data_IF_801437867611
#
_entry.id   IF_801437867611
#
_cell.length_a   1.000
_cell.length_b   1.000
_cell.length_c   1.000
_cell.angle_alpha   90.00
_cell.angle_beta   90.00
_cell.angle_gamma   90.00
#
_symmetry.space_group_name_H-M   'P 1'
#
loop_
_entity.id
_entity.type
_entity.pdbx_description
1 polymer ?
#
# COMPACT_ATOMS: atom_id res chain seq x y z
N UNK A 1 5.88 -20.82 -24.76
CA UNK A 1 5.18 -19.83 -24.30
C UNK A 1 5.30 -18.99 -22.89
N UNK A 2 6.29 -19.36 -22.03
CA UNK A 2 6.42 -18.58 -20.94
C UNK A 2 7.45 -17.37 -21.37
N UNK A 3 8.46 -17.92 -22.05
CA UNK A 3 9.36 -17.12 -22.89
C UNK A 3 8.79 -15.83 -23.52
N UNK A 4 7.96 -16.11 -24.58
CA UNK A 4 6.81 -14.96 -25.35
C UNK A 4 6.20 -14.32 -24.67
N UNK A 5 6.29 -14.55 -23.44
CA UNK A 5 5.24 -14.45 -22.50
C UNK A 5 6.21 -12.72 -21.69
N UNK A 6 7.40 -13.24 -21.19
CA UNK A 6 8.16 -12.36 -20.42
C UNK A 6 8.98 -11.46 -21.49
N UNK A 7 9.21 -11.99 -22.61
CA UNK A 7 9.42 -11.20 -23.70
C UNK A 7 8.35 -9.75 -23.94
N UNK A 8 7.01 -10.08 -23.98
CA UNK A 8 5.80 -9.50 -24.07
C UNK A 8 5.84 -8.46 -22.78
N UNK A 9 5.72 -8.90 -21.94
CA UNK A 9 5.79 -8.10 -20.61
C UNK A 9 6.88 -6.66 -20.92
N UNK A 10 8.16 -7.34 -20.80
CA UNK A 10 9.93 -6.64 -20.76
C UNK A 10 9.30 -5.77 -22.52
N UNK A 11 8.64 -6.00 -23.28
CA UNK A 11 8.66 -5.02 -24.55
C UNK A 11 7.54 -4.03 -24.03
N UNK A 12 6.05 -4.24 -23.53
CA UNK A 12 5.52 -3.32 -23.21
C UNK A 12 5.74 -2.35 -22.31
N UNK A 13 6.73 -2.63 -21.09
CA UNK A 13 7.19 -1.99 -19.72
C UNK A 13 8.52 -0.57 -20.41
N UNK A 14 8.85 -1.07 -21.42
CA UNK A 14 10.33 -1.03 -21.92
C UNK A 14 9.25 0.45 -22.86
N UNK A 15 8.52 0.17 -23.65
CA UNK A 15 7.45 1.23 -24.64
C UNK A 15 7.10 2.42 -23.90
N UNK A 16 6.43 1.99 -22.73
CA UNK A 16 5.89 2.92 -21.55
C UNK A 16 6.55 3.32 -20.93
N UNK A 17 7.98 3.01 -20.63
CA UNK A 17 9.30 3.64 -19.92
C UNK A 17 9.68 4.85 -21.62
N UNK A 18 9.82 4.71 -22.49
CA UNK A 18 9.86 5.31 -24.04
C UNK A 18 9.10 6.37 -24.01
N UNK A 19 7.65 6.35 -23.75
CA UNK A 19 6.62 7.37 -23.49
C UNK A 19 6.62 8.07 -22.30
N UNK A 20 7.40 7.89 -21.28
CA UNK A 20 7.45 8.81 -20.08
C UNK A 20 8.33 9.46 -20.06
N UNK A 21 9.72 8.88 -21.17
CA UNK A 21 10.66 9.82 -21.35
C UNK A 21 10.04 11.04 -21.84
N UNK A 22 9.25 10.92 -22.68
CA UNK A 22 9.11 11.67 -24.01
C UNK A 22 7.88 13.12 -23.86
N UNK A 23 6.77 12.17 -23.03
CA UNK A 23 6.33 13.19 -21.86
C UNK A 23 7.13 13.89 -21.09
N UNK A 24 8.09 13.58 -19.94
CA UNK A 24 8.71 14.59 -19.68
C UNK A 24 9.69 15.99 -20.08
N UNK A 25 10.09 15.31 -21.51
CA UNK A 25 10.84 15.83 -21.69
C UNK A 25 10.13 17.48 -22.44
N UNK A 26 8.39 17.07 -22.80
CA UNK A 26 7.44 17.93 -23.72
C UNK A 26 6.83 18.48 -22.60
N UNK A 27 6.67 17.88 -21.03
CA UNK A 27 6.29 18.74 -20.21
C UNK A 27 7.05 19.96 -19.44
N UNK A 28 8.06 19.55 -19.66
CA UNK A 28 9.36 20.59 -19.17
C UNK A 28 9.49 22.26 -20.35
N UNK A 29 9.31 21.15 -21.46
CA UNK A 29 9.46 22.21 -22.88
C UNK A 29 8.26 23.47 -22.79
N UNK A 30 6.88 22.64 -22.12
CA UNK A 30 5.69 23.41 -22.32
C UNK A 30 6.02 24.62 -20.81
N UNK A 31 6.17 24.07 -19.80
CA UNK A 31 6.81 24.89 -18.84
C UNK A 31 7.47 25.88 -18.76
N UNK A 32 8.34 25.72 -19.64
CA UNK A 32 9.18 26.86 -20.19
C UNK A 32 8.62 27.96 -20.76
N UNK A 33 7.77 27.48 -21.19
CA UNK A 33 6.94 28.70 -21.91
C UNK A 33 5.80 29.30 -21.83
N UNK A 34 5.78 29.16 -20.36
CA UNK A 34 4.59 29.76 -19.82
C UNK A 34 5.12 31.12 -19.14
N UNK A 35 4.05 31.87 -19.18
CA UNK A 35 4.57 32.92 -18.56
C UNK A 35 4.72 33.59 -17.32
N UNK A 36 5.28 34.78 -16.66
CA UNK A 36 5.40 34.58 -15.28
C UNK A 36 4.45 34.84 -14.41
N UNK A 37 3.23 34.91 -14.86
CA UNK A 37 2.47 34.76 -14.02
C UNK A 37 1.50 33.80 -13.47
N UNK A 38 1.78 32.55 -14.28
CA UNK A 38 1.56 31.45 -14.04
C UNK A 38 2.45 30.88 -12.74
N UNK A 39 3.63 31.09 -12.97
CA UNK A 39 4.27 30.96 -12.03
C UNK A 39 4.35 31.32 -10.72
N UNK A 40 3.74 32.38 -10.80
CA UNK A 40 3.45 33.44 -8.77
C UNK A 40 1.99 33.02 -8.89
N UNK A 41 1.44 32.66 -9.80
CA UNK A 41 -0.37 32.41 -9.48
C UNK A 41 -0.54 30.79 -9.00
N UNK A 42 0.47 29.26 -9.29
CA UNK A 42 -0.11 28.16 -9.82
C UNK A 42 0.96 27.62 -8.94
N UNK A 43 1.99 27.57 -8.82
CA UNK A 43 3.51 26.67 -8.95
C UNK A 43 4.26 27.06 -7.69
N UNK A 44 4.59 26.90 -6.89
CA UNK A 44 5.64 26.73 -5.74
C UNK A 44 6.57 25.34 -6.32
N UNK A 45 7.48 25.65 -6.11
CA UNK A 45 8.32 24.70 -7.50
C UNK A 45 8.57 23.19 -6.67
N UNK A 46 7.95 23.14 -5.73
CA UNK A 46 8.27 21.71 -5.52
C UNK A 46 6.74 20.69 -5.62
N UNK A 47 5.28 21.51 -5.79
CA UNK A 47 4.49 21.15 -6.32
C UNK A 47 4.23 20.80 -7.78
N UNK A 48 4.76 21.39 -8.82
CA UNK A 48 5.60 21.00 -9.92
C UNK A 48 6.20 20.07 -10.24
N UNK A 49 6.95 19.83 -9.53
CA UNK A 49 7.76 18.56 -9.57
C UNK A 49 7.20 17.48 -9.46
N UNK A 50 6.79 17.77 -8.13
CA UNK A 50 5.59 16.77 -7.87
C UNK A 50 4.71 16.21 -8.54
N UNK A 51 4.03 16.88 -9.41
CA UNK A 51 2.85 16.13 -10.16
C UNK A 51 3.44 16.56 -11.58
N UNK A 52 5.13 16.96 -12.07
CA UNK A 52 5.02 16.55 -13.76
C UNK A 52 5.91 14.71 -12.74
N UNK A 53 6.33 14.49 -11.67
CA UNK A 53 6.85 13.31 -11.81
C UNK A 53 6.05 12.10 -11.36
N UNK A 54 4.76 12.48 -10.34
CA UNK A 54 3.71 11.72 -9.83
C UNK A 54 2.61 11.15 -11.34
N UNK A 55 2.13 12.86 -11.97
CA UNK A 55 1.02 12.36 -13.44
C UNK A 55 1.62 11.30 -14.13
N UNK A 56 3.40 11.71 -14.52
CA UNK A 56 3.85 10.87 -15.79
C UNK A 56 4.14 8.95 -15.19
N UNK A 57 4.01 9.33 -13.69
CA UNK A 57 4.37 8.12 -13.20
C UNK A 57 2.71 7.18 -13.23
N UNK A 58 1.74 7.83 -13.33
CA UNK A 58 0.65 6.86 -13.51
C UNK A 58 0.68 7.00 -14.50
N UNK A 59 0.43 7.56 -15.48
CA UNK A 59 0.43 7.59 -17.12
C UNK A 59 1.39 6.40 -17.44
N UNK A 60 2.49 6.20 -17.14
CA UNK A 60 3.42 4.98 -17.16
C UNK A 60 2.59 3.42 -16.77
N UNK A 61 1.76 3.63 -15.45
CA UNK A 61 1.40 2.19 -14.92
C UNK A 61 0.26 2.42 -15.77
N UNK A 62 -0.42 3.01 -16.33
CA UNK A 62 -1.92 3.02 -17.33
C UNK A 62 -1.48 2.14 -18.54
N UNK A 63 -0.58 2.91 -19.17
CA UNK A 63 -0.83 2.60 -20.59
C UNK A 63 0.58 0.99 -20.72
N UNK A 64 1.56 1.00 -19.47
CA UNK A 64 2.79 0.38 -19.74
C UNK A 64 1.93 -1.48 -18.73
N UNK A 65 1.65 -1.20 -17.76
CA UNK A 65 0.78 -1.95 -17.05
C UNK A 65 -0.18 -2.48 -17.19
N UNK A 66 -1.68 -1.61 -16.92
CA UNK A 66 -2.79 -2.05 -17.26
C UNK A 66 -2.81 -2.30 -18.46
N UNK A 67 -3.14 -2.16 -19.38
CA UNK A 67 -3.53 -1.86 -20.85
C UNK A 67 -2.70 -3.02 -21.27
N UNK A 68 -0.96 -3.16 -20.86
CA UNK A 68 0.01 -4.79 -21.09
C UNK A 68 -0.93 -5.51 -21.17
N UNK A 69 -1.27 -5.82 -19.38
CA UNK A 69 -2.13 -6.67 -18.88
C UNK A 69 -3.36 -7.24 -19.54
N UNK A 70 -4.35 -5.97 -20.02
CA UNK A 70 -5.67 -6.01 -20.66
C UNK A 70 -5.50 -7.34 -21.77
N UNK A 71 -4.65 -6.61 -22.49
CA UNK A 71 -4.26 -7.21 -24.51
C UNK A 71 -3.77 -8.61 -23.86
N UNK A 72 -2.87 -8.88 -23.24
CA UNK A 72 -2.68 -9.84 -22.60
C UNK A 72 -3.72 -10.85 -22.14
N UNK A 73 -4.53 -10.70 -20.94
CA UNK A 73 -5.60 -11.51 -20.77
C UNK A 73 -6.53 -12.30 -21.91
N UNK A 74 -6.96 -10.36 -22.72
CA UNK A 74 -7.43 -10.85 -24.12
C UNK A 74 -6.74 -11.94 -25.24
N UNK A 75 -5.48 -11.85 -24.93
CA UNK A 75 -4.83 -12.72 -25.98
C UNK A 75 -4.86 -13.94 -25.07
N UNK A 76 -4.56 -14.46 -24.26
CA UNK A 76 -4.90 -15.93 -23.80
C UNK A 76 -5.63 -16.68 -23.58
N UNK A 77 -7.28 -15.44 -23.09
CA UNK A 77 -8.73 -16.11 -23.44
C UNK A 77 -8.63 -16.74 -24.90
N UNK A 78 -8.96 -15.79 -25.68
CA UNK A 78 -8.98 -16.40 -27.12
C UNK A 78 -8.20 -17.08 -27.71
N UNK A 79 -6.69 -17.45 -27.32
CA UNK A 79 -5.55 -18.47 -27.67
C UNK A 79 -6.07 -19.57 -26.97
N UNK A 80 -6.37 -19.56 -25.61
CA UNK A 80 -6.31 -20.43 -24.66
C UNK A 80 -8.22 -21.05 -25.37
N UNK A 81 -8.78 -20.84 -25.57
CA UNK A 81 -10.23 -21.08 -26.95
C UNK A 81 -10.27 -22.03 -27.83
N UNK A 82 -8.80 -21.47 -28.72
CA UNK A 82 -8.56 -22.17 -30.11
C UNK A 82 -7.88 -23.16 -29.52
N UNK A 83 -6.95 -23.33 -28.91
CA UNK A 83 -6.38 -24.58 -28.59
C UNK A 83 -7.03 -25.40 -27.33
N UNK A 84 -8.24 -25.36 -27.06
CA UNK A 84 -8.45 -26.12 -26.13
C UNK A 84 -9.85 -26.98 -27.33
N UNK A 85 -10.64 -26.21 -28.09
CA UNK A 85 -11.54 -26.61 -29.41
C UNK A 85 -10.51 -27.69 -29.86
N UNK A 86 -9.88 -27.20 -30.71
CA UNK A 86 -8.73 -28.07 -31.51
C UNK A 86 -8.31 -29.39 -30.87
N UNK A 87 -7.57 -29.90 -29.66
CA UNK A 87 -7.12 -30.75 -28.82
C UNK A 87 -8.60 -31.50 -28.60
N UNK A 88 -9.56 -31.31 -27.82
CA UNK A 88 -10.65 -31.71 -27.42
C UNK A 88 -11.76 -31.17 -26.86
N UNK A 89 -12.51 -31.63 -28.40
CA UNK A 89 -14.08 -30.65 -28.12
C UNK A 89 -14.82 -30.98 -26.60
N UNK A 90 -14.82 -32.48 -26.58
CA UNK A 90 -16.07 -32.62 -25.48
C UNK A 90 -15.08 -31.82 -24.10
N UNK A 91 -13.86 -31.92 -23.54
CA UNK A 91 -13.70 -30.91 -22.57
C UNK A 91 -13.39 -29.93 -22.95
N UNK A 92 -13.47 -29.14 -23.54
CA UNK A 92 -13.81 -27.68 -23.23
C UNK A 92 -15.08 -27.10 -23.82
N UNK A 93 -16.00 -28.16 -24.31
CA UNK A 93 -17.90 -27.77 -23.88
C UNK A 93 -18.01 -27.11 -22.33
N UNK A 94 -17.16 -28.44 -21.56
CA UNK A 94 -17.49 -28.22 -20.19
C UNK A 94 -16.98 -27.25 -19.27
N UNK A 95 -15.71 -26.60 -19.78
CA UNK A 95 -15.07 -25.59 -19.13
C UNK A 95 -15.83 -24.93 -19.81
N UNK A 96 -16.27 -24.14 -21.23
CA UNK A 96 -16.57 -22.96 -21.14
C UNK A 96 -18.10 -22.82 -20.68
N UNK A 97 -18.82 -24.33 -19.83
CA UNK A 97 -20.20 -23.72 -19.32
C UNK A 97 -19.73 -23.45 -17.41
N UNK A 98 -18.76 -23.73 -17.46
CA UNK A 98 -18.11 -23.05 -16.18
C UNK A 98 -17.80 -21.71 -15.91
N UNK A 99 -17.62 -21.17 -17.33
CA UNK A 99 -17.11 -19.43 -17.37
C UNK A 99 -18.35 -18.70 -16.85
N UNK A 100 -18.89 -18.82 -17.55
CA UNK A 100 -20.50 -17.94 -17.29
C UNK A 100 -20.94 -18.19 -15.55
N UNK A 101 -21.01 -19.12 -15.09
CA UNK A 101 -21.22 -19.20 -13.96
C UNK A 101 -20.11 -18.54 -12.67
N UNK A 102 -18.59 -18.38 -13.10
CA UNK A 102 -17.19 -17.84 -12.39
C UNK A 102 -17.73 -16.33 -12.85
N UNK A 103 -18.31 -16.07 -13.77
CA UNK A 103 -18.33 -14.37 -14.24
C UNK A 103 -19.62 -13.75 -13.31
N UNK A 104 -20.82 -14.81 -13.56
CA UNK A 104 -21.80 -14.19 -12.64
C UNK A 104 -21.59 -14.09 -11.21
N UNK A 105 -20.58 -15.67 -10.11
CA UNK A 105 -20.54 -15.21 -9.12
C UNK A 105 -19.31 -13.89 -8.78
N UNK A 106 -18.54 -14.03 -9.01
CA UNK A 106 -17.70 -12.57 -9.77
C UNK A 106 -18.21 -11.62 -9.35
N UNK A 107 -18.69 -11.61 -10.55
CA UNK A 107 -20.21 -10.02 -10.56
C UNK A 107 -21.07 -10.28 -9.56
N UNK A 108 -21.37 -10.80 -9.16
CA UNK A 108 -22.26 -10.77 -7.78
C UNK A 108 -21.84 -10.41 -6.59
N UNK A 109 -20.54 -10.91 -6.52
CA UNK A 109 -19.61 -10.00 -5.36
C UNK A 109 -19.30 -8.85 -5.51
N UNK A 110 -18.38 -8.79 -6.60
CA UNK A 110 -18.03 -7.29 -6.67
C UNK A 110 -18.50 -5.99 -6.78
N UNK A 111 -19.74 -6.19 -7.54
CA UNK A 111 -20.69 -4.80 -7.52
C UNK A 111 -20.70 -4.16 -6.23
N UNK A 112 -21.31 -5.09 -5.01
CA UNK A 112 -21.37 -4.37 -3.99
C UNK A 112 -20.35 -3.98 -3.26
N UNK A 113 -19.15 -5.03 -3.35
CA UNK A 113 -17.84 -4.03 -3.25
C UNK A 113 -17.72 -3.40 -3.88
N UNK A 114 -17.38 -2.64 -4.61
CA UNK A 114 -17.69 -1.98 -5.41
C UNK A 114 -17.80 -0.47 -4.87
N UNK A 115 -18.97 -0.49 -4.98
CA UNK A 115 -20.02 0.47 -4.32
C UNK A 115 -19.22 0.70 -2.80
N UNK A 116 -19.42 -0.22 -1.68
CA UNK A 116 -18.46 0.26 -0.69
C UNK A 116 -17.02 0.49 -0.66
N UNK A 117 -16.37 -0.30 -1.74
CA UNK A 117 -14.99 1.11 -1.68
C UNK A 117 -15.02 2.49 -2.51
N UNK A 118 -16.21 3.02 -2.60
CA UNK A 118 -16.40 4.38 -3.49
C UNK A 118 -17.00 5.02 -2.25
N UNK A 119 -17.94 4.26 -1.41
CA UNK A 119 -18.27 5.24 0.01
C UNK A 119 -17.29 5.51 0.68
N UNK A 120 -16.52 4.53 1.23
CA UNK A 120 -14.97 4.63 2.23
C UNK A 120 -14.33 5.81 1.38
N UNK A 121 -14.13 6.08 0.11
CA UNK A 121 -13.52 6.76 -0.33
C UNK A 121 -13.98 8.04 -0.37
N UNK A 122 -14.92 8.40 -0.69
CA UNK A 122 -16.03 9.61 -0.69
C UNK A 122 -16.15 10.52 1.22
N UNK A 123 -16.33 9.19 1.97
CA UNK A 123 -16.10 9.55 3.63
C UNK A 123 -15.18 10.04 3.63
N UNK A 124 -13.72 9.49 3.20
CA UNK A 124 -12.40 10.08 3.65
C UNK A 124 -11.94 11.37 2.63
N UNK A 125 -12.56 11.72 1.28
CA UNK A 125 -12.23 12.91 0.83
C UNK A 125 -13.22 13.81 1.46
N UNK A 126 -13.88 13.97 2.14
CA UNK A 126 -15.17 14.74 2.96
C UNK A 126 -14.38 14.84 4.03
N UNK A 127 -12.95 14.24 5.07
CA UNK A 127 -12.45 14.48 5.94
C UNK A 127 -11.79 15.11 5.96
N UNK A 128 -10.50 14.98 4.85
CA UNK A 128 -9.55 15.69 4.25
C UNK A 128 -10.40 17.24 3.66
N UNK A 129 -11.33 17.33 3.29
CA UNK A 129 -11.92 18.67 3.00
C UNK A 129 -12.22 19.55 4.19
N UNK A 130 -12.40 19.10 5.35
CA UNK A 130 -12.70 19.76 6.87
C UNK A 130 -10.82 20.31 7.37
N UNK A 131 -10.17 19.15 7.02
CA UNK A 131 -8.46 19.38 6.97
C UNK A 131 -7.87 20.31 6.71
N UNK A 132 -8.50 20.83 5.33
CA UNK A 132 -7.97 21.43 4.20
C UNK A 132 -8.02 22.69 4.20
N UNK A 133 -9.97 23.12 4.78
CA UNK A 133 -10.43 24.15 5.50
C UNK A 133 -9.68 24.64 6.56
N UNK A 134 -9.36 24.04 7.52
CA UNK A 134 -8.97 24.03 8.80
C UNK A 134 -7.35 24.66 8.72
N UNK A 135 -6.61 24.00 7.71
CA UNK A 135 -5.40 24.29 7.37
C UNK A 135 -5.12 25.71 7.08
N UNK A 136 -6.20 25.81 5.64
CA UNK A 136 -6.17 26.90 5.12
C UNK A 136 -6.69 28.37 6.13
N UNK A 137 -7.53 27.98 6.92
CA UNK A 137 -7.84 29.15 7.49
C UNK A 137 -6.92 28.83 9.01
N UNK A 138 -5.78 28.49 9.02
CA UNK A 138 -5.14 28.40 10.26
C UNK A 138 -4.70 29.33 11.49
N UNK A 139 -4.41 30.46 11.11
CA UNK A 139 -4.48 31.76 11.24
C UNK A 139 -5.94 31.93 12.16
N UNK A 140 -6.92 31.94 11.87
CA UNK A 140 -8.27 31.94 12.07
C UNK A 140 -8.32 31.25 13.44
N UNK A 141 -8.52 29.66 13.29
CA UNK A 141 -8.84 29.10 14.16
C UNK A 141 -7.69 29.32 15.22
N UNK A 142 -6.39 29.74 14.91
CA UNK A 142 -5.40 29.73 16.25
C UNK A 142 -6.09 31.26 17.24
N UNK A 143 -6.66 32.28 15.89
CA UNK A 143 -7.08 33.50 16.92
C UNK A 143 -8.22 33.29 17.60
N UNK A 144 -9.47 32.68 17.46
CA UNK A 144 -10.15 31.73 17.89
C UNK A 144 -10.36 30.92 18.92
N UNK A 145 -9.18 30.49 19.30
CA UNK A 145 -8.90 29.05 20.03
C UNK A 145 -10.32 28.00 19.60
N UNK A 146 -9.83 27.61 18.38
CA UNK A 146 -11.13 27.10 17.88
C UNK A 146 -10.21 25.83 17.33
N UNK A 147 -9.49 25.18 17.97
CA UNK A 147 -8.82 24.07 17.81
C UNK A 147 -9.21 22.86 18.18
N UNK A 148 -9.85 22.74 19.47
CA UNK A 148 -10.76 21.79 19.74
C UNK A 148 -11.76 21.45 18.99
N UNK A 149 -12.96 22.50 18.39
CA UNK A 149 -14.02 22.36 17.32
C UNK A 149 -13.36 21.51 16.17
N UNK A 150 -12.42 22.05 15.80
CA UNK A 150 -11.90 21.89 14.35
C UNK A 150 -11.47 20.15 14.63
N UNK A 151 -10.78 19.98 15.34
CA UNK A 151 -10.85 18.55 15.84
C UNK A 151 -11.50 17.12 15.95
N UNK A 152 -12.83 18.16 17.17
CA UNK A 152 -14.20 17.41 16.54
C UNK A 152 -15.01 17.31 15.46
N UNK A 153 -14.94 18.13 14.47
CA UNK A 153 -15.46 18.09 13.53
C UNK A 153 -15.16 17.14 12.68
N UNK A 154 -13.99 17.16 12.69
CA UNK A 154 -12.34 15.86 11.70
C UNK A 154 -13.21 14.66 12.30
N UNK A 155 -12.79 14.47 13.61
CA UNK A 155 -12.87 13.42 14.65
C UNK A 155 -14.61 12.45 13.70
N UNK A 156 -15.54 13.48 13.66
CA UNK A 156 -16.69 12.74 13.53
C UNK A 156 -16.88 12.21 11.96
N UNK A 157 -16.18 13.43 10.87
CA UNK A 157 -16.01 12.58 9.52
C UNK A 157 -15.19 11.60 9.18
N UNK A 158 -14.23 11.56 10.17
CA UNK A 158 -13.26 10.20 10.08
C UNK A 158 -13.96 8.74 10.60
N UNK A 159 -14.88 9.14 11.73
CA UNK A 159 -15.39 7.69 11.95
C UNK A 159 -15.89 7.48 11.15
N UNK A 160 -16.75 8.19 10.14
CA UNK A 160 -17.83 7.66 8.79
C UNK A 160 -17.02 6.73 8.01
N UNK A 161 -15.59 7.53 7.83
CA UNK A 161 -14.75 6.71 6.98
C UNK A 161 -14.22 5.69 7.51
N UNK A 162 -13.46 5.47 9.14
CA UNK A 162 -13.20 4.45 9.53
C UNK A 162 -14.10 3.00 9.71
N UNK A 163 -15.17 3.37 9.97
CA UNK A 163 -16.55 2.60 10.25
C UNK A 163 -16.62 1.63 8.93
N UNK A 164 -16.65 2.51 7.39
CA UNK A 164 -16.71 2.19 5.87
C UNK A 164 -15.54 1.14 5.82
N UNK A 165 -13.95 1.53 6.02
CA UNK A 165 -12.89 0.81 6.08
C UNK A 165 -12.48 -0.68 6.84
N UNK A 166 -13.02 -0.49 8.42
CA UNK A 166 -13.60 -1.72 8.89
C UNK A 166 -14.24 -2.99 7.81
N UNK A 167 -15.53 -2.62 7.48
CA UNK A 167 -16.50 -3.14 6.92
C UNK A 167 -15.84 -3.63 5.20
N UNK A 168 -15.07 -3.04 4.74
CA UNK A 168 -14.15 -3.32 3.93
C UNK A 168 -13.02 -4.68 3.85
N UNK A 169 -12.56 -4.27 4.82
CA UNK A 169 -11.79 -5.15 5.66
C UNK A 169 -11.75 -6.76 5.83
N UNK A 170 -13.09 -6.59 6.57
CA UNK A 170 -13.87 -7.46 6.91
C UNK A 170 -14.47 -7.97 5.81
N UNK A 171 -14.95 -7.52 4.96
CA UNK A 171 -15.80 -8.40 3.85
C UNK A 171 -14.41 -8.98 3.10
N UNK A 172 -13.25 -8.40 3.24
CA UNK A 172 -12.04 -8.84 2.28
C UNK A 172 -11.34 -9.86 2.88
N UNK A 173 -11.29 -10.02 4.44
CA UNK A 173 -11.09 -11.10 5.20
C UNK A 173 -11.68 -12.40 4.72
N UNK A 174 -12.95 -11.99 4.88
CA UNK A 174 -13.79 -13.17 4.48
C UNK A 174 -14.26 -13.98 3.17
N UNK A 175 -13.77 -13.13 1.94
CA UNK A 175 -13.82 -13.57 1.03
C UNK A 175 -12.20 -14.07 0.45
N UNK A 176 -11.16 -14.48 1.54
CA UNK A 176 -9.92 -14.92 1.72
C UNK A 176 -9.68 -15.79 2.89
N UNK A 177 -10.14 -16.81 3.20
CA UNK A 177 -9.90 -17.04 4.37
C UNK A 177 -9.19 -18.26 4.68
N UNK A 178 -8.34 -18.63 3.33
CA UNK A 178 -7.72 -19.48 3.36
C UNK A 178 -5.69 -19.30 2.63
N UNK A 179 -5.78 -18.25 3.10
CA UNK A 179 -4.03 -17.90 3.30
C UNK A 179 -3.63 -18.08 4.47
N UNK A 180 -3.40 -19.00 5.21
CA UNK A 180 -2.30 -19.60 6.22
C UNK A 180 -1.70 -19.27 6.15
N UNK A 181 -0.79 -17.89 6.49
CA UNK A 181 0.71 -17.33 6.30
C UNK A 181 1.88 -18.32 6.76
N UNK A 182 1.36 -18.65 7.73
CA UNK A 182 2.00 -19.68 8.66
C UNK A 182 1.49 -21.17 9.18
N UNK A 183 2.23 -22.01 8.83
CA UNK A 183 1.01 -23.56 9.82
C UNK A 183 2.15 -24.54 10.28
N UNK A 184 2.82 -23.98 11.71
CA UNK A 184 3.16 -24.73 12.84
C UNK A 184 5.14 -24.42 12.77
N UNK A 185 4.95 -22.95 12.43
CA UNK A 185 6.75 -22.76 12.66
C UNK A 185 7.33 -22.65 13.93
N UNK A 186 7.88 -23.46 14.17
CA UNK A 186 9.32 -23.45 15.54
C UNK A 186 10.43 -22.87 15.00
N UNK A 187 10.68 -22.06 15.27
CA UNK A 187 11.85 -20.77 15.36
C UNK A 187 12.70 -20.67 16.70
N UNK A 188 13.52 -20.94 17.35
CA UNK A 188 14.34 -21.13 18.52
C UNK A 188 15.61 -20.25 18.15
N UNK A 189 15.91 -19.11 18.84
CA UNK A 189 16.95 -17.83 18.59
C UNK A 189 17.75 -17.69 19.81
N UNK A 190 19.03 -18.76 20.03
CA UNK A 190 20.28 -18.04 20.99
C UNK A 190 20.09 -16.79 20.73
N UNK A 191 20.34 -16.22 22.08
CA UNK A 191 21.18 -14.78 22.32
C UNK A 191 22.41 -14.61 21.55
N UNK A 192 22.60 -13.97 20.86
CA UNK A 192 24.19 -13.01 20.64
C UNK A 192 24.41 -13.68 19.19
N UNK A 193 23.73 -15.22 18.78
CA UNK A 193 23.51 -15.78 17.36
C UNK A 193 22.79 -14.91 16.08
N UNK A 194 23.34 -14.48 15.25
CA UNK A 194 22.72 -13.82 13.75
C UNK A 194 21.96 -15.22 13.21
N UNK A 195 20.94 -15.13 13.32
CA UNK A 195 19.85 -15.63 12.26
C UNK A 195 19.56 -15.44 11.21
N UNK A 196 19.58 -16.36 10.08
CA UNK A 196 19.00 -15.35 9.13
C UNK A 196 17.76 -16.04 8.14
N UNK A 197 16.80 -15.15 8.05
CA UNK A 197 14.99 -16.32 7.24
C UNK A 197 15.32 -16.33 6.04
N UNK A 198 15.47 -17.57 5.30
CA UNK A 198 15.53 -17.33 4.37
C UNK A 198 14.21 -18.08 3.33
N UNK A 199 13.59 -17.69 2.11
CA UNK A 199 12.33 -17.97 1.49
C UNK A 199 12.14 -17.48 0.46
N UNK A 200 11.26 -18.27 0.04
CA UNK A 200 10.52 -18.04 -1.88
C UNK A 200 9.68 -16.59 -2.08
N UNK A 201 9.00 -16.31 -0.81
CA UNK A 201 8.27 -15.29 -0.88
C UNK A 201 8.43 -13.73 -0.05
N UNK A 202 7.87 -12.67 -0.48
CA UNK A 202 8.67 -11.50 0.92
C UNK A 202 7.75 -11.73 1.60
N UNK A 203 6.49 -11.92 1.66
CA UNK A 203 5.11 -12.09 2.85
C UNK A 203 5.33 -12.91 4.06
N UNK A 204 6.14 -14.08 4.01
CA UNK A 204 6.08 -15.12 4.91
C UNK A 204 6.91 -14.51 6.04
N UNK A 205 8.29 -13.55 5.46
CA UNK A 205 9.30 -13.61 6.12
C UNK A 205 8.70 -11.90 6.85
N UNK A 206 8.58 -11.03 6.31
CA UNK A 206 8.44 -9.48 6.90
C UNK A 206 6.95 -9.71 8.15
N UNK A 207 6.36 -11.05 7.66
CA UNK A 207 5.30 -11.22 9.10
C UNK A 207 5.72 -12.12 10.31
N UNK A 208 6.50 -12.50 10.57
CA UNK A 208 7.20 -13.52 11.28
C UNK A 208 8.05 -11.61 11.68
N UNK A 209 8.60 -10.67 11.21
CA UNK A 209 9.14 -9.46 11.90
C UNK A 209 7.63 -8.94 12.62
N UNK A 210 6.82 -9.10 11.87
CA UNK A 210 5.66 -8.07 12.49
C UNK A 210 4.99 -8.90 13.99
N UNK A 211 5.20 -10.44 13.79
CA UNK A 211 4.84 -10.77 15.19
C UNK A 211 5.67 -10.99 16.24
N UNK A 212 6.39 -10.15 16.22
CA UNK A 212 8.13 -10.26 16.68
C UNK A 212 8.23 -8.72 17.64
N UNK A 213 7.67 -7.88 16.58
CA UNK A 213 7.57 -6.06 16.78
C UNK A 213 6.05 -6.75 17.55
N UNK A 214 5.41 -7.58 18.16
CA UNK A 214 3.64 -7.19 18.21
C UNK A 214 2.69 -6.12 17.61
N UNK A 215 2.70 -6.27 16.27
CA UNK A 215 1.87 -6.13 15.12
C UNK A 215 0.70 -6.45 14.98
N UNK A 216 0.91 -7.74 15.35
CA UNK A 216 0.06 -8.58 15.61
C UNK A 216 0.18 -9.82 16.24
N UNK A 217 -0.72 -10.28 16.86
CA UNK A 217 -1.04 -11.55 17.61
C UNK A 217 -1.56 -12.54 17.12
N UNK A 218 -0.86 -13.76 16.97
CA UNK A 218 -0.62 -15.37 16.19
C UNK A 218 -2.64 -15.81 16.94
N UNK A 219 -3.09 -16.42 16.39
CA UNK A 219 -4.31 -17.06 16.03
C UNK A 219 -4.18 -18.06 17.27
N UNK A 220 -2.88 -18.90 17.35
CA UNK A 220 -2.43 -20.35 17.85
C UNK A 220 -1.46 -20.29 17.54
N UNK A 221 -0.99 -20.60 18.96
CA UNK A 221 0.81 -20.99 19.42
C UNK A 221 1.00 -19.16 20.33
N UNK A 222 2.39 -19.34 20.94
CA UNK A 222 2.65 -18.34 21.47
C UNK A 222 3.94 -17.71 20.96
N UNK A 223 4.60 -16.88 20.83
CA UNK A 223 6.08 -16.18 21.02
C UNK A 223 6.54 -15.52 22.02
N UNK A 224 7.68 -15.88 22.00
CA UNK A 224 8.66 -15.82 23.22
C UNK A 224 9.79 -15.02 23.29
N UNK A 225 10.40 -14.08 24.02
CA UNK A 225 11.29 -13.78 24.50
C UNK A 225 12.19 -13.89 25.57
N UNK A 226 13.01 -14.46 25.66
CA UNK A 226 13.88 -14.55 26.92
C UNK A 226 12.47 -15.20 27.80
N UNK A 227 11.74 -16.35 27.41
CA UNK A 227 11.05 -17.18 28.21
C UNK A 227 9.98 -16.26 28.34
N UNK A 228 9.10 -15.16 28.09
CA UNK A 228 8.58 -14.72 28.39
C UNK A 228 7.63 -14.09 27.34
N UNK A 229 5.74 -14.76 27.57
CA UNK A 229 5.51 -14.39 25.81
C UNK A 229 4.86 -13.04 26.10
N UNK A 230 5.23 -13.11 24.81
CA UNK A 230 4.78 -11.23 24.82
C UNK A 230 3.90 -10.66 24.59
N UNK A 231 2.87 -11.14 24.81
CA UNK A 231 1.68 -10.47 25.48
C UNK A 231 1.95 -9.76 27.19
N UNK A 232 2.82 -10.40 28.11
CA UNK A 232 2.69 -9.95 28.90
C UNK A 232 4.00 -8.85 29.22
N UNK A 233 4.71 -8.60 28.59
CA UNK A 233 5.69 -7.78 28.03
C UNK A 233 5.08 -6.46 27.99
N UNK A 234 5.51 -5.49 28.01
CA UNK A 234 5.12 -3.99 27.49
C UNK A 234 5.83 -3.96 26.32
N UNK A 235 4.52 -3.42 25.84
CA UNK A 235 5.07 -2.31 23.84
C UNK A 235 6.01 -1.42 24.20
N UNK A 236 6.62 -0.45 25.10
CA UNK A 236 7.51 0.21 25.75
C UNK A 236 9.01 -0.12 25.69
N UNK A 237 9.16 -1.28 26.28
CA UNK A 237 9.72 -2.59 26.93
C UNK A 237 10.53 -3.07 25.55
N UNK A 238 9.95 -3.62 24.12
CA UNK A 238 9.64 -4.71 23.49
C UNK A 238 10.74 -3.17 22.36
N UNK A 239 10.20 -1.85 21.91
CA UNK A 239 10.78 -1.28 20.97
C UNK A 239 11.62 -0.31 21.57
N UNK A 240 12.43 -0.65 22.98
CA UNK A 240 13.40 -0.53 23.88
C UNK A 240 14.66 -1.34 23.06
N UNK A 241 13.85 -2.43 23.40
CA UNK A 241 15.27 -3.60 22.83
C UNK A 241 15.81 -4.03 21.49
N UNK A 242 14.86 -4.12 20.48
CA UNK A 242 14.66 -4.14 19.46
C UNK A 242 14.59 -2.78 18.82
N UNK A 243 15.48 -3.19 17.37
CA UNK A 243 15.82 -2.36 16.45
C UNK A 243 15.39 -2.61 14.91
N UNK A 244 14.03 -1.95 14.54
CA UNK A 244 13.76 -2.58 13.02
C UNK A 244 14.57 -1.96 12.02
N UNK A 245 15.06 -2.33 10.89
CA UNK A 245 15.68 -1.69 9.71
C UNK A 245 14.72 -2.23 8.61
N UNK A 246 13.39 -0.67 7.76
CA UNK A 246 12.64 -1.08 7.14
C UNK A 246 13.43 -1.37 5.94
N UNK A 247 12.97 -1.83 5.26
CA UNK A 247 13.79 -2.09 3.38
C UNK A 247 13.70 -0.69 2.83
N UNK A 248 12.29 -0.03 2.93
CA UNK A 248 12.29 1.24 2.17
C UNK A 248 12.25 1.95 3.91
N UNK A 249 13.64 2.78 4.15
CA UNK A 249 13.57 3.71 4.95
C UNK A 249 12.67 4.79 5.24
N UNK A 250 11.96 5.44 5.99
CA UNK A 250 11.12 6.61 5.87
C UNK A 250 12.08 7.80 6.61
N UNK A 251 11.84 8.54 5.48
CA UNK A 251 12.89 9.95 6.67
C UNK A 251 11.64 10.88 7.49
N UNK A 252 11.68 11.10 8.20
CA UNK A 252 11.09 12.70 8.82
C UNK A 252 11.70 13.84 7.76
N UNK A 253 10.76 14.64 7.04
CA UNK A 253 11.23 16.26 6.64
C UNK A 253 11.71 17.27 7.08
N UNK A 254 12.74 16.17 8.30
CA UNK A 254 13.67 17.43 9.13
C UNK A 254 14.55 17.13 8.49
N UNK A 255 16.00 17.78 9.29
CA UNK A 255 17.48 17.50 9.11
C UNK A 255 17.78 15.87 9.40
N UNK A 256 19.12 15.76 8.95
CA UNK A 256 19.67 14.08 8.96
C UNK A 256 20.28 13.97 10.78
N UNK A 257 20.80 15.09 10.98
CA UNK A 257 20.79 14.94 13.03
C UNK A 257 19.88 14.58 13.28
N UNK A 258 18.27 15.00 13.55
CA UNK A 258 17.27 14.64 13.93
C UNK A 258 16.92 13.43 13.26
N UNK A 259 16.57 13.13 12.22
CA UNK A 259 16.35 12.23 11.70
C UNK A 259 16.96 10.77 12.60
N UNK A 260 18.15 10.98 12.63
CA UNK A 260 19.38 9.72 13.90
C UNK A 260 18.81 10.26 15.12
N UNK A 261 18.58 11.18 15.29
CA UNK A 261 18.28 11.57 17.20
C UNK A 261 17.26 10.76 17.09
N UNK A 262 15.65 10.89 16.46
CA UNK A 262 14.58 10.34 16.56
C UNK A 262 14.88 9.17 17.26
N UNK A 263 15.64 8.19 16.81
CA UNK A 263 16.28 6.97 17.11
C UNK A 263 16.79 6.82 18.40
N UNK A 264 17.75 8.09 18.80
CA UNK A 264 18.23 8.12 20.04
C UNK A 264 17.40 8.50 21.46
N UNK A 265 16.40 9.09 20.80
CA UNK A 265 15.80 9.86 22.17
C UNK A 265 15.16 9.34 22.58
N UNK A 266 14.13 8.28 21.86
CA UNK A 266 13.61 7.00 22.34
C UNK A 266 14.70 6.25 23.60
N UNK A 267 15.97 6.47 23.03
CA UNK A 267 16.80 5.56 23.95
C UNK A 267 17.06 6.50 25.31
N UNK A 268 17.77 7.92 25.18
CA UNK A 268 17.90 8.71 25.96
C UNK A 268 17.08 8.84 26.86
N UNK A 269 15.59 9.52 26.64
CA UNK A 269 14.35 9.23 27.69
C UNK A 269 14.21 8.21 28.51
N UNK A 270 14.40 7.15 27.92
CA UNK A 270 14.24 6.01 28.78
C UNK A 270 15.65 5.65 29.91
N UNK A 271 16.35 6.64 29.88
CA UNK A 271 17.60 6.26 30.60
C UNK A 271 17.02 7.23 32.12
N UNK A 272 16.57 8.32 31.90
CA UNK A 272 16.39 9.42 32.69
C UNK A 272 14.80 8.94 33.60
N UNK A 273 14.39 7.60 33.32
CA UNK A 273 12.74 7.10 33.97
C UNK A 273 13.74 5.62 35.09
N UNK A 274 14.75 5.68 34.70
CA UNK A 274 15.22 4.50 35.28
C UNK A 274 16.61 5.07 36.75
N UNK A 275 16.28 6.34 37.15
CA UNK A 275 16.95 6.33 38.27
C UNK A 275 15.70 7.45 39.02
#
# INVERSE_FOLDING_TARGET
MVIFFILGILGFTALACTIRLGARISYMRTLLRQDIEFFDTQTTMDVAIGRMFGDTILIQEAIGEKVGKFIQFMSTFIGGFIIAFCKGWLLSLVSRACIPALVIAGGSMSLPMMKMWSQGQVAYVEAGYVVEQTIGAIRMVASFIGENKAAEKYDSKLQIAYASTVQQGLASCIARPEVQIFSGLLLHVVSVQTAALVGQSETEKSTVFSFLERFYDPDAGEVLIDGFTLKMLKLKWIGGKMGLVSQEPILFATTLKENILFGKEMILMKRLEQQ
#
